data_IF_180742635770
#
_entry.id   IF_180742635770
#
_cell.length_a   1.000
_cell.length_b   1.000
_cell.length_c   1.000
_cell.angle_alpha   90.00
_cell.angle_beta   90.00
_cell.angle_gamma   90.00
#
_symmetry.space_group_name_H-M   'P 1'
#
loop_
_entity.id
_entity.type
_entity.pdbx_description
1 polymer ?
#
# COMPACT_ATOMS: atom_id res chain seq x y z
N UNK A 1 1.13 10.69 -18.41
CA UNK A 1 2.18 10.08 -19.38
C UNK A 1 2.55 11.96 -19.81
N UNK A 2 3.60 12.16 -19.65
CA UNK A 2 4.26 13.45 -20.13
C UNK A 2 4.84 12.74 -21.47
N UNK A 3 4.87 13.83 -22.70
CA UNK A 3 4.75 13.90 -23.78
C UNK A 3 6.01 13.64 -24.14
N UNK A 4 6.82 12.44 -23.87
CA UNK A 4 7.99 11.72 -24.62
C UNK A 4 7.82 11.74 -25.73
N UNK A 5 8.18 12.70 -26.54
CA UNK A 5 8.37 12.68 -27.98
C UNK A 5 9.53 11.55 -28.38
N UNK A 6 9.17 10.83 -29.52
CA UNK A 6 9.79 9.97 -30.37
C UNK A 6 11.13 10.20 -30.52
N UNK A 7 12.35 11.99 -30.08
CA UNK A 7 13.03 12.17 -30.08
C UNK A 7 13.88 12.23 -28.31
N UNK A 8 12.80 12.64 -27.29
CA UNK A 8 13.42 12.46 -26.47
C UNK A 8 13.56 11.13 -25.67
N UNK A 9 13.05 9.93 -26.49
CA UNK A 9 13.39 8.61 -26.05
C UNK A 9 14.66 8.34 -26.48
N UNK A 10 14.46 8.63 -28.14
CA UNK A 10 15.75 8.60 -28.97
C UNK A 10 17.25 9.18 -28.33
N UNK A 11 17.17 10.17 -27.45
CA UNK A 11 18.07 10.66 -26.55
C UNK A 11 18.80 10.20 -25.52
N UNK A 12 17.85 9.49 -24.97
CA UNK A 12 18.14 9.29 -23.40
C UNK A 12 18.54 7.38 -23.84
N UNK A 13 17.98 7.10 -25.10
CA UNK A 13 18.45 5.98 -25.23
C UNK A 13 20.25 5.84 -25.69
N UNK A 14 20.62 6.91 -26.65
CA UNK A 14 21.78 7.28 -27.09
C UNK A 14 22.61 7.37 -26.07
N UNK A 15 22.09 8.45 -25.05
CA UNK A 15 22.93 9.17 -23.66
C UNK A 15 23.43 7.46 -22.77
N UNK A 16 22.28 6.78 -22.67
CA UNK A 16 22.46 5.60 -21.85
C UNK A 16 23.52 4.54 -22.25
N UNK A 17 22.97 4.19 -23.99
CA UNK A 17 24.07 3.12 -24.32
C UNK A 17 25.59 3.96 -24.95
N UNK A 18 26.14 4.95 -25.26
CA UNK A 18 27.19 5.57 -25.30
C UNK A 18 27.93 5.55 -24.10
N UNK A 19 26.84 5.83 -22.71
CA UNK A 19 27.98 5.63 -21.53
C UNK A 19 28.42 4.41 -21.24
N UNK A 20 28.32 3.20 -21.89
CA UNK A 20 27.93 1.87 -21.78
C UNK A 20 28.84 0.80 -22.29
N UNK A 21 29.09 1.74 -23.53
CA UNK A 21 30.05 1.82 -24.49
C UNK A 21 31.26 2.02 -24.53
N UNK A 22 31.34 3.56 -23.79
CA UNK A 22 33.05 3.39 -23.89
C UNK A 22 33.28 3.72 -22.26
N UNK A 23 32.84 2.30 -21.46
CA UNK A 23 33.47 2.01 -20.29
C UNK A 23 34.54 0.73 -20.22
N UNK A 24 35.72 1.40 -19.71
CA UNK A 24 36.48 0.89 -19.54
C UNK A 24 36.58 -0.93 -18.88
N UNK A 25 35.94 -0.73 -17.75
CA UNK A 25 35.51 -1.61 -16.68
C UNK A 25 35.24 -2.76 -17.04
N UNK A 26 34.64 -3.26 -18.25
CA UNK A 26 33.67 -4.11 -19.21
C UNK A 26 34.84 -4.33 -20.48
N UNK A 27 35.59 -4.73 -20.80
CA UNK A 27 36.02 -5.83 -21.95
C UNK A 27 35.67 -6.81 -21.90
N UNK A 28 34.23 -6.57 -22.34
CA UNK A 28 33.32 -8.22 -22.49
C UNK A 28 32.19 -7.93 -23.59
N UNK A 29 32.00 -8.68 -24.37
CA UNK A 29 30.89 -9.30 -25.04
C UNK A 29 29.73 -8.50 -24.90
N UNK A 30 29.15 -8.02 -23.55
CA UNK A 30 28.75 -6.95 -23.69
C UNK A 30 28.87 -5.81 -24.04
N UNK A 31 29.83 -5.23 -24.00
CA UNK A 31 30.40 -3.30 -24.54
C UNK A 31 29.86 -3.17 -25.91
N UNK A 32 30.69 -4.85 -26.90
CA UNK A 32 30.35 -4.75 -28.57
C UNK A 32 28.98 -4.71 -28.39
N UNK A 33 27.90 -5.33 -27.46
CA UNK A 33 26.44 -5.46 -28.04
C UNK A 33 26.19 -3.51 -27.99
N UNK A 34 26.51 -3.30 -26.97
CA UNK A 34 25.93 -1.84 -26.61
C UNK A 34 26.26 -0.76 -27.69
N UNK A 35 27.74 -1.23 -27.73
CA UNK A 35 28.29 -0.42 -29.02
C UNK A 35 27.69 -0.22 -30.64
N UNK A 36 27.04 -1.61 -30.87
CA UNK A 36 26.33 -1.89 -31.89
C UNK A 36 25.00 -1.26 -32.00
N UNK A 37 24.33 -1.59 -30.83
CA UNK A 37 23.15 -0.87 -30.12
C UNK A 37 22.87 0.60 -30.28
N UNK A 38 23.93 1.42 -29.26
CA UNK A 38 24.35 2.86 -30.07
C UNK A 38 24.62 3.20 -31.51
N UNK A 39 25.28 2.70 -32.28
CA UNK A 39 25.75 2.92 -33.62
C UNK A 39 24.50 2.71 -34.67
N UNK A 40 23.24 1.59 -34.00
CA UNK A 40 22.46 1.32 -34.73
C UNK A 40 21.10 2.24 -34.31
N UNK A 41 21.21 3.00 -32.97
CA UNK A 41 20.19 3.55 -32.69
C UNK A 41 19.05 4.61 -33.33
N UNK A 42 19.74 5.26 -34.09
CA UNK A 42 19.25 6.48 -34.91
C UNK A 42 18.83 5.50 -36.31
N UNK A 43 19.47 4.86 -37.04
CA UNK A 43 18.70 3.96 -38.09
C UNK A 43 17.52 3.31 -37.59
N UNK A 44 17.43 2.65 -36.32
CA UNK A 44 16.53 2.07 -36.22
C UNK A 44 14.86 2.86 -35.90
N UNK A 45 15.54 4.00 -35.06
CA UNK A 45 14.07 5.13 -35.25
C UNK A 45 14.36 5.50 -35.95
N UNK A 46 14.40 5.70 -37.09
CA UNK A 46 14.16 6.03 -38.36
C UNK A 46 12.96 4.84 -39.61
N UNK A 47 13.43 3.38 -38.88
CA UNK A 47 12.59 2.62 -39.50
C UNK A 47 11.04 3.48 -39.71
N UNK A 48 10.38 3.10 -40.78
CA UNK A 48 8.93 3.16 -41.27
C UNK A 48 7.83 3.01 -39.75
N UNK A 49 8.10 1.74 -39.27
CA UNK A 49 7.84 0.98 -38.54
C UNK A 49 7.40 1.67 -36.99
N UNK A 50 7.92 2.23 -36.73
CA UNK A 50 8.62 3.22 -35.70
C UNK A 50 7.95 4.35 -35.75
N UNK A 51 8.43 5.07 -37.15
CA UNK A 51 7.90 5.99 -37.29
C UNK A 51 6.17 6.28 -37.00
N UNK A 52 5.19 5.32 -37.83
CA UNK A 52 4.20 5.23 -37.73
C UNK A 52 3.74 5.06 -36.33
N UNK A 53 4.53 4.26 -35.98
CA UNK A 53 3.71 3.83 -34.08
C UNK A 53 3.53 5.32 -33.35
N UNK A 54 4.49 6.00 -33.16
CA UNK A 54 4.76 7.30 -32.75
C UNK A 54 3.74 8.04 -33.45
N UNK A 55 3.68 8.64 -34.28
CA UNK A 55 2.60 8.82 -34.98
C UNK A 55 1.26 8.90 -34.60
N UNK A 56 0.46 7.06 -34.50
CA UNK A 56 -0.49 6.71 -34.02
C UNK A 56 -0.93 7.25 -32.95
N UNK A 57 0.70 7.12 -31.84
CA UNK A 57 0.18 7.06 -30.16
C UNK A 57 -0.01 8.75 -30.24
N UNK A 58 0.53 9.91 -30.76
CA UNK A 58 0.54 11.14 -31.15
C UNK A 58 -0.91 11.58 -31.32
N UNK A 59 -2.07 10.90 -32.94
CA UNK A 59 -3.15 11.31 -33.34
C UNK A 59 -4.10 10.44 -32.41
N UNK A 60 -3.66 9.12 -30.86
CA UNK A 60 -4.77 9.20 -30.47
C UNK A 60 -4.33 9.71 -28.65
N UNK A 61 -3.60 10.39 -28.51
CA UNK A 61 -3.63 11.77 -27.37
C UNK A 61 -4.03 12.69 -27.99
N UNK A 62 -4.37 13.39 -28.77
CA UNK A 62 -5.11 14.65 -29.48
C UNK A 62 -6.51 14.56 -29.31
N UNK A 63 -6.67 12.71 -29.90
CA UNK A 63 -8.30 12.42 -29.76
C UNK A 63 -8.57 12.68 -28.27
N UNK A 64 -7.58 12.47 -27.24
CA UNK A 64 -8.10 11.98 -26.20
C UNK A 64 -8.28 13.49 -25.43
N UNK A 65 -7.90 14.27 -26.10
CA UNK A 65 -7.52 15.73 -25.54
C UNK A 65 -9.04 16.49 -25.70
N UNK A 66 -9.25 16.42 -26.99
CA UNK A 66 -10.72 16.46 -27.89
C UNK A 66 -11.95 15.82 -26.74
N UNK A 67 -11.80 14.74 -26.87
CA UNK A 67 -13.18 14.43 -25.56
C UNK A 67 -13.04 15.00 -23.98
N UNK A 68 -12.26 14.68 -23.70
CA UNK A 68 -11.83 16.04 -21.99
C UNK A 68 -12.62 17.37 -22.25
N UNK A 69 -12.25 18.07 -23.71
CA UNK A 69 -13.03 19.53 -24.21
C UNK A 69 -15.21 18.93 -24.13
N UNK A 70 -14.92 18.18 -24.48
CA UNK A 70 -16.37 17.81 -25.00
C UNK A 70 -16.68 17.62 -23.22
N UNK A 71 -16.57 16.93 -22.46
CA UNK A 71 -16.96 16.31 -21.20
C UNK A 71 -16.85 17.95 -20.33
N UNK A 72 -16.11 18.65 -20.41
CA UNK A 72 -16.30 20.24 -20.00
C UNK A 72 -17.44 21.13 -20.27
N UNK A 73 -17.56 20.87 -21.56
CA UNK A 73 -19.23 21.23 -22.02
C UNK A 73 -20.25 20.71 -21.80
N UNK A 74 -20.39 19.32 -21.14
CA UNK A 74 -21.61 18.86 -20.58
C UNK A 74 -21.85 18.84 -19.13
N UNK A 75 -20.73 19.53 -18.50
CA UNK A 75 -21.14 19.61 -17.35
C UNK A 75 -21.56 21.12 -16.83
N UNK A 76 -21.60 21.79 -17.87
CA UNK A 76 -21.45 23.29 -17.66
C UNK A 76 -23.43 23.12 -18.32
N UNK A 77 -23.71 22.63 -18.54
CA UNK A 77 -25.72 22.27 -19.19
C UNK A 77 -26.17 21.49 -18.06
N UNK A 78 -25.83 20.76 -17.50
CA UNK A 78 -25.79 20.23 -16.27
C UNK A 78 -26.67 20.46 -14.71
N UNK A 79 -26.02 21.95 -14.45
CA UNK A 79 -26.30 23.00 -13.63
C UNK A 79 -27.81 23.22 -13.82
N UNK A 80 -27.64 23.40 -15.17
CA UNK A 80 -28.92 24.41 -15.50
C UNK A 80 -30.00 23.50 -15.67
N UNK A 81 -29.83 22.63 -15.70
CA UNK A 81 -31.08 21.74 -15.18
C UNK A 81 -31.48 21.15 -13.90
N UNK A 82 -30.29 21.40 -13.33
CA UNK A 82 -30.64 21.31 -11.69
C UNK A 82 -31.42 22.12 -10.92
N UNK A 83 -30.88 23.48 -11.62
CA UNK A 83 -31.79 24.76 -11.36
C UNK A 83 -33.09 25.02 -11.27
N UNK A 84 -33.86 24.08 -12.29
CA UNK A 84 -35.57 24.08 -11.97
C UNK A 84 -35.98 22.79 -11.31
N UNK A 85 -35.30 22.35 -10.83
CA UNK A 85 -35.70 20.98 -10.07
C UNK A 85 -35.96 21.38 -8.34
N UNK A 86 -37.21 22.51 -8.25
CA UNK A 86 -37.68 22.52 -6.67
C UNK A 86 -37.67 21.37 -5.83
N UNK A 87 -36.18 20.33 -5.14
CA UNK A 87 -36.92 19.70 -4.49
C UNK A 87 -35.54 20.08 -3.82
N UNK A 88 -36.03 19.32 -2.07
CA UNK A 88 -35.33 20.11 -0.80
C UNK A 88 -34.06 19.53 -1.21
N UNK A 89 -33.95 18.35 -1.33
CA UNK A 89 -32.44 17.39 -1.54
C UNK A 89 -31.45 18.48 -2.22
N UNK A 90 -32.00 18.57 -3.27
CA UNK A 90 -31.33 19.57 -4.44
C UNK A 90 -30.65 20.83 -3.67
N UNK A 91 -31.44 21.41 -3.14
CA UNK A 91 -30.96 22.25 -2.02
C UNK A 91 -29.45 22.29 -1.54
N UNK A 92 -29.69 21.57 -0.51
CA UNK A 92 -29.07 21.04 0.37
C UNK A 92 -27.46 20.55 -0.40
N UNK A 93 -27.55 20.12 -1.70
CA UNK A 93 -26.66 19.90 -2.61
C UNK A 93 -26.24 21.67 -3.02
N UNK A 94 -26.42 22.09 -3.68
CA UNK A 94 -26.63 23.05 -4.05
C UNK A 94 -25.89 24.36 -3.22
N UNK A 95 -26.47 23.99 -1.73
CA UNK A 95 -25.49 25.21 -0.70
C UNK A 95 -24.06 25.28 -0.81
N UNK A 96 -23.79 23.71 -0.80
CA UNK A 96 -22.23 23.03 -0.62
C UNK A 96 -21.67 23.09 -2.09
N UNK A 97 -22.02 23.41 -3.64
CA UNK A 97 -21.66 23.82 -4.44
C UNK A 97 -21.80 25.69 -4.53
N UNK A 98 -22.37 25.90 -4.10
CA UNK A 98 -22.49 27.40 -4.25
C UNK A 98 -21.27 27.63 -3.08
N UNK A 99 -21.02 27.72 -2.06
CA UNK A 99 -19.83 27.79 -1.11
C UNK A 99 -18.30 27.69 -2.18
N UNK A 100 -18.06 26.33 -2.58
CA UNK A 100 -17.29 25.94 -3.67
C UNK A 100 -17.17 26.72 -4.51
N UNK A 101 -18.16 27.38 -5.54
CA UNK A 101 -17.79 28.00 -6.50
C UNK A 101 -17.27 29.62 -6.03
N UNK A 102 -18.11 30.08 -5.04
CA UNK A 102 -17.55 31.28 -4.27
C UNK A 102 -15.55 31.64 -3.81
N UNK A 103 -15.70 29.98 -3.44
CA UNK A 103 -13.78 29.78 -3.15
C UNK A 103 -13.23 30.00 -5.00
N UNK A 104 -13.50 29.76 -5.50
CA UNK A 104 -12.87 29.38 -6.81
C UNK A 104 -12.97 31.02 -7.56
N UNK A 105 -14.13 31.86 -7.83
CA UNK A 105 -13.76 33.23 -7.96
C UNK A 105 -12.58 33.93 -7.27
N UNK A 106 -12.80 33.68 -6.34
CA UNK A 106 -11.10 34.65 -4.76
C UNK A 106 -10.28 34.58 -5.17
N UNK A 107 -9.95 33.19 -5.76
CA UNK A 107 -8.48 32.85 -6.70
C UNK A 107 -7.94 32.90 -7.90
N UNK A 108 -8.84 33.86 -8.60
CA UNK A 108 -8.85 34.00 -10.06
C UNK A 108 -8.16 35.12 -10.61
N UNK A 109 -7.36 35.65 -9.42
CA UNK A 109 -7.01 37.59 -9.87
C UNK A 109 -5.51 37.29 -9.00
N UNK A 110 -4.16 36.71 -10.37
CA UNK A 110 -2.99 37.00 -9.80
C UNK A 110 -2.00 35.96 -10.32
N UNK A 111 -1.83 35.78 -11.75
CA UNK A 111 -1.15 35.15 -12.38
C UNK A 111 0.03 36.49 -13.18
N UNK A 112 0.96 36.72 -12.26
CA UNK A 112 2.66 37.39 -12.28
C UNK A 112 3.49 36.19 -12.72
N UNK A 113 3.39 35.77 -14.25
CA UNK A 113 4.82 35.47 -14.86
C UNK A 113 5.94 35.82 -14.25
N UNK A 114 6.18 34.46 -13.20
CA UNK A 114 7.80 34.73 -12.59
C UNK A 114 8.51 33.95 -13.54
N UNK A 115 9.77 34.73 -13.64
CA UNK A 115 10.80 34.88 -14.20
C UNK A 115 11.99 33.38 -14.10
N UNK A 116 12.90 32.87 -14.98
CA UNK A 116 13.39 31.88 -14.72
C UNK A 116 14.86 32.72 -14.25
N UNK A 117 15.41 32.19 -13.16
CA UNK A 117 16.85 32.47 -13.17
C UNK A 117 17.85 31.17 -13.37
N UNK A 118 18.71 31.66 -14.49
CA UNK A 118 19.86 30.89 -14.16
C UNK A 118 20.67 30.76 -13.19
N UNK A 119 20.58 29.25 -12.94
CA UNK A 119 22.07 28.83 -11.88
C UNK A 119 22.99 28.15 -12.57
N UNK A 120 24.58 28.47 -12.56
CA UNK A 120 25.67 27.68 -12.99
C UNK A 120 25.77 26.40 -12.39
N UNK A 121 25.84 25.22 -13.35
CA UNK A 121 25.78 23.78 -12.81
C UNK A 121 27.64 23.54 -11.46
N UNK A 122 28.40 24.77 -11.97
CA UNK A 122 29.68 24.02 -11.49
C UNK A 122 30.29 24.98 -10.06
N UNK A 123 30.03 25.79 -9.49
CA UNK A 123 30.18 26.18 -8.05
C UNK A 123 30.24 24.57 -7.07
N UNK A 124 29.37 24.04 -7.41
CA UNK A 124 29.23 23.11 -6.13
C UNK A 124 29.53 22.30 -6.45
N UNK A 125 30.70 21.56 -7.19
CA UNK A 125 31.56 20.43 -7.12
C UNK A 125 32.87 20.47 -6.64
N UNK A 126 33.48 22.14 -6.33
CA UNK A 126 34.61 22.25 -5.78
C UNK A 126 35.14 22.59 -4.09
N UNK A 127 33.52 22.77 -3.82
CA UNK A 127 33.38 22.81 -2.00
C UNK A 127 33.63 21.40 -1.55
N UNK A 128 33.69 20.46 -2.45
CA UNK A 128 33.99 18.70 -1.76
C UNK A 128 34.82 17.72 -1.82
N UNK A 129 36.16 19.12 -2.08
CA UNK A 129 37.61 18.52 -2.13
C UNK A 129 38.47 18.85 -1.29
N UNK A 130 38.43 19.69 -0.40
CA UNK A 130 39.39 20.44 0.53
C UNK A 130 39.55 20.01 1.99
N UNK A 131 38.79 18.35 2.09
CA UNK A 131 38.96 17.53 3.60
C UNK A 131 39.78 16.28 2.99
N UNK A 132 40.12 16.13 2.51
CA UNK A 132 41.60 14.94 2.80
C UNK A 132 43.00 15.80 2.13
N UNK A 133 43.77 16.21 3.27
CA UNK A 133 45.27 15.63 3.30
C UNK A 133 46.10 15.94 4.65
N UNK A 134 46.85 15.13 4.69
CA UNK A 134 47.56 15.10 6.08
C UNK A 134 47.22 14.18 7.02
N UNK A 135 47.75 13.04 7.69
CA UNK A 135 49.31 12.87 8.09
C UNK A 135 49.09 11.09 8.18
N UNK A 136 50.59 10.78 8.48
CA UNK A 136 51.39 9.85 7.74
C UNK A 136 51.92 8.78 8.66
N UNK A 137 51.79 7.11 8.04
CA UNK A 137 52.73 6.19 8.28
C UNK A 137 52.49 5.24 9.58
N UNK A 138 53.40 4.46 9.63
CA UNK A 138 53.13 3.03 9.01
C UNK A 138 52.67 1.86 9.75
N UNK A 139 52.25 0.57 9.61
CA UNK A 139 51.85 -0.96 9.45
C UNK A 139 52.19 -1.91 10.71
N UNK A 140 51.41 -3.18 10.65
CA UNK A 140 51.71 -4.46 9.92
C UNK A 140 50.49 -5.12 10.09
N UNK A 141 50.09 -5.41 8.64
CA UNK A 141 49.09 -7.04 8.61
C UNK A 141 48.34 -7.43 9.86
N UNK A 142 47.32 -7.88 9.35
CA UNK A 142 46.47 -9.69 9.52
C UNK A 142 45.02 -9.39 8.20
N UNK A 143 45.27 -10.89 7.39
CA UNK A 143 44.27 -11.00 6.41
C UNK A 143 43.07 -10.67 6.83
N UNK A 144 41.97 -10.62 6.07
CA UNK A 144 40.79 -10.92 6.20
C UNK A 144 39.81 -10.68 4.89
N UNK A 145 39.77 -11.27 4.00
CA UNK A 145 38.96 -11.21 2.84
C UNK A 145 37.89 -10.36 2.18
N UNK A 146 37.89 -8.97 1.78
CA UNK A 146 37.01 -8.44 1.26
C UNK A 146 35.52 -9.13 0.66
N UNK A 147 34.44 -9.33 0.71
CA UNK A 147 33.44 -9.74 -0.44
C UNK A 147 33.50 -8.21 -1.25
N UNK A 148 33.59 -8.85 -2.82
CA UNK A 148 33.27 -7.55 -3.66
C UNK A 148 32.34 -6.69 -3.30
N UNK A 149 32.74 -5.26 -3.50
CA UNK A 149 31.67 -4.36 -3.05
C UNK A 149 30.04 -4.31 -4.71
N UNK A 150 29.11 -4.80 -4.21
CA UNK A 150 28.20 -5.00 -5.20
C UNK A 150 27.22 -3.13 -5.76
N UNK A 151 27.52 -2.48 -6.31
CA UNK A 151 26.58 -1.26 -6.82
C UNK A 151 25.47 -1.34 -6.90
N UNK A 152 24.47 -2.33 -6.06
CA UNK A 152 23.45 -2.05 -5.27
C UNK A 152 22.79 -1.79 -4.06
N UNK A 153 23.59 -1.27 -3.06
CA UNK A 153 23.50 -0.87 -2.18
C UNK A 153 22.23 0.31 -2.44
N UNK A 154 21.01 0.28 -2.47
CA UNK A 154 20.10 1.19 -1.97
C UNK A 154 20.72 2.18 -0.78
N UNK A 155 20.14 3.41 -1.19
CA UNK A 155 20.61 3.87 0.41
C UNK A 155 19.74 3.23 1.18
N UNK A 156 20.54 2.61 2.63
CA UNK A 156 19.31 2.15 3.66
C UNK A 156 19.73 3.23 4.64
N UNK A 157 19.05 4.25 4.58
CA UNK A 157 18.71 4.63 5.48
C UNK A 157 18.02 3.81 6.73
N UNK A 158 19.38 3.69 7.83
CA UNK A 158 19.41 2.82 8.38
C UNK A 158 18.16 3.15 9.62
N UNK A 159 17.17 2.25 9.51
CA UNK A 159 15.91 2.37 10.19
C UNK A 159 16.54 2.71 11.74
N UNK A 160 16.50 3.37 11.95
CA UNK A 160 17.35 3.99 13.53
C UNK A 160 16.41 3.07 14.66
N UNK A 161 16.65 2.06 14.78
CA UNK A 161 16.37 0.98 16.10
C UNK A 161 15.44 1.24 17.54
N UNK A 162 15.66 2.98 17.55
CA UNK A 162 15.30 3.90 19.00
C UNK A 162 14.72 5.02 18.12
N UNK A 163 13.79 5.31 17.22
CA UNK A 163 13.42 6.25 16.78
C UNK A 163 12.60 6.31 17.85
N UNK A 164 12.30 7.52 18.62
CA UNK A 164 11.52 8.20 19.69
C UNK A 164 10.73 9.01 18.50
N UNK A 165 9.15 9.10 17.84
CA UNK A 165 8.18 9.05 17.27
C UNK A 165 8.14 11.18 18.14
N UNK A 166 9.25 12.04 17.97
CA UNK A 166 9.04 13.18 18.08
C UNK A 166 7.95 14.03 17.44
N UNK A 167 6.76 13.58 17.27
CA UNK A 167 5.97 14.94 16.52
C UNK A 167 6.04 16.40 17.18
N UNK A 168 6.94 17.51 16.33
CA UNK A 168 7.22 18.37 16.65
C UNK A 168 6.49 19.19 16.13
N UNK A 169 5.64 18.86 15.86
CA UNK A 169 4.37 19.90 14.87
C UNK A 169 3.30 19.74 16.14
N UNK A 170 2.95 19.56 17.31
CA UNK A 170 2.01 19.19 18.62
C UNK A 170 1.48 20.36 19.53
N UNK A 171 2.39 21.55 19.04
CA UNK A 171 2.01 22.93 19.41
C UNK A 171 0.46 23.64 19.43
N UNK A 172 -0.22 23.13 17.90
CA UNK A 172 -1.49 23.59 17.64
C UNK A 172 -2.40 22.20 18.19
N UNK A 173 -2.08 21.27 18.06
CA UNK A 173 -3.22 20.00 18.23
C UNK A 173 -3.67 20.00 19.44
N UNK A 174 -5.36 19.93 18.79
CA UNK A 174 -6.15 20.02 20.21
C UNK A 174 -7.45 19.38 19.33
N UNK A 175 -7.89 18.17 19.84
CA UNK A 175 -8.77 17.42 19.43
C UNK A 175 -10.19 18.24 20.23
N UNK A 176 -11.05 19.40 19.61
CA UNK A 176 -12.01 20.58 19.80
C UNK A 176 -13.66 19.21 20.01
N UNK A 177 -14.58 19.32 20.87
CA UNK A 177 -15.95 18.44 20.75
C UNK A 177 -16.50 19.02 19.49
N UNK A 178 -16.76 17.97 18.86
CA UNK A 178 -17.23 17.96 17.44
C UNK A 178 -18.60 18.24 17.71
N UNK A 179 -19.75 18.31 16.87
CA UNK A 179 -21.09 18.07 17.12
C UNK A 179 -21.97 17.46 17.55
N UNK A 180 -22.61 17.43 18.81
CA UNK A 180 -23.30 16.09 19.19
C UNK A 180 -24.05 15.38 18.53
N UNK A 181 -24.44 15.56 17.08
CA UNK A 181 -25.48 15.11 16.30
C UNK A 181 -24.70 14.12 15.35
N UNK A 182 -23.45 14.19 15.07
CA UNK A 182 -22.70 12.95 14.55
C UNK A 182 -22.02 11.99 15.64
N UNK A 183 -21.72 12.10 16.94
CA UNK A 183 -21.27 11.07 17.61
C UNK A 183 -21.99 10.02 17.78
N UNK A 184 -20.94 8.61 17.53
CA UNK A 184 -21.31 7.31 18.47
C UNK A 184 -21.72 7.22 19.56
N UNK A 185 -23.21 6.98 19.83
CA UNK A 185 -22.90 6.29 21.56
C UNK A 185 -23.45 5.37 21.50
N UNK A 186 -23.15 4.59 22.99
CA UNK A 186 -23.95 3.24 23.46
C UNK A 186 -24.81 3.54 24.69
N UNK A 187 -25.68 3.56 24.17
CA UNK A 187 -26.71 3.88 25.68
C UNK A 187 -26.69 5.08 25.95
N UNK A 188 -26.56 5.72 26.78
CA UNK A 188 -26.33 7.12 27.60
C UNK A 188 -25.20 7.57 27.18
N UNK A 189 -24.03 6.76 26.72
CA UNK A 189 -22.31 6.93 27.03
C UNK A 189 -22.31 7.45 25.73
N UNK A 190 -21.23 8.96 25.69
CA UNK A 190 -20.84 9.22 24.31
C UNK A 190 -19.67 8.62 23.92
N UNK A 191 -19.42 7.40 22.91
CA UNK A 191 -17.76 7.17 23.06
C UNK A 191 -17.10 7.92 22.24
N UNK A 192 -17.79 8.20 21.27
CA UNK A 192 -17.03 10.22 20.38
C UNK A 192 -16.40 10.98 21.29
N UNK A 193 -17.27 11.21 22.44
CA UNK A 193 -16.35 12.21 23.26
C UNK A 193 -15.33 11.69 24.51
N UNK A 194 -15.66 10.52 25.10
CA UNK A 194 -14.33 9.95 25.19
C UNK A 194 -13.30 9.73 24.56
N UNK A 195 -13.60 9.35 23.08
CA UNK A 195 -12.25 9.16 22.21
C UNK A 195 -11.39 10.11 21.85
N UNK A 196 -12.52 11.93 22.02
CA UNK A 196 -11.38 13.17 22.11
C UNK A 196 -10.61 12.87 23.47
N UNK A 197 -11.26 12.89 24.41
CA UNK A 197 -10.65 12.53 25.79
C UNK A 197 -9.15 11.70 25.57
N UNK A 198 -9.37 10.94 25.19
CA UNK A 198 -8.29 9.98 25.00
C UNK A 198 -7.24 10.39 24.22
N UNK A 199 -7.44 10.92 23.14
CA UNK A 199 -6.45 11.83 21.72
C UNK A 199 -5.66 12.63 22.62
N UNK A 200 -6.34 13.67 23.31
CA UNK A 200 -6.28 14.65 23.95
C UNK A 200 -5.16 14.60 25.15
N UNK A 201 -4.95 13.87 25.82
CA UNK A 201 -4.41 12.59 27.05
C UNK A 201 -3.31 12.26 26.39
N UNK A 202 -3.40 11.36 25.07
CA UNK A 202 -2.41 10.58 23.96
C UNK A 202 -1.21 11.84 23.28
N UNK A 203 -2.11 13.53 23.50
CA UNK A 203 -1.35 14.72 22.85
C UNK A 203 -0.47 14.93 24.35
N UNK A 204 -0.98 15.14 25.74
CA UNK A 204 -0.13 15.12 26.82
C UNK A 204 1.09 14.05 27.09
N UNK A 205 0.72 13.05 26.64
CA UNK A 205 2.02 11.84 26.85
C UNK A 205 2.68 12.24 25.64
N UNK A 206 2.36 12.17 24.64
CA UNK A 206 3.70 12.86 23.30
C UNK A 206 4.90 14.13 23.92
N UNK A 207 3.58 15.45 24.48
CA UNK A 207 4.50 16.72 24.90
C UNK A 207 5.49 16.13 25.92
N UNK A 208 5.26 15.52 26.54
CA UNK A 208 6.06 15.15 27.78
C UNK A 208 7.20 14.20 27.64
N UNK A 209 7.12 13.39 26.86
CA UNK A 209 8.02 12.05 27.27
C UNK A 209 8.27 11.47 25.83
N UNK A 210 7.54 11.97 24.53
CA UNK A 210 7.30 11.17 23.10
C UNK A 210 6.59 10.07 23.35
N UNK A 211 6.23 9.49 22.15
CA UNK A 211 5.52 8.27 21.94
C UNK A 211 6.80 7.36 21.41
N UNK A 212 6.81 6.27 22.12
CA UNK A 212 7.39 4.86 21.42
C UNK A 212 6.63 3.83 20.98
N UNK A 213 6.97 3.69 19.56
CA UNK A 213 6.09 2.77 18.27
C UNK A 213 5.69 1.45 19.23
N UNK A 214 6.97 0.94 19.97
CA UNK A 214 6.86 -0.29 20.82
C UNK A 214 5.38 -0.38 21.57
N UNK A 215 5.35 1.16 22.16
CA UNK A 215 4.65 1.11 23.85
C UNK A 215 3.17 1.84 23.39
N UNK A 216 3.14 2.63 22.88
CA UNK A 216 2.54 3.43 22.67
C UNK A 216 1.66 3.47 21.12
N UNK A 217 1.00 2.25 20.38
CA UNK A 217 0.32 1.93 19.25
C UNK A 217 -0.67 2.63 19.42
N UNK A 218 -1.33 2.37 20.27
CA UNK A 218 -3.06 2.82 20.39
C UNK A 218 -2.98 4.50 20.65
N UNK A 219 -1.87 5.26 21.54
CA UNK A 219 -1.83 6.46 21.57
C UNK A 219 -1.58 7.21 20.44
N UNK A 220 -0.67 6.78 19.26
CA UNK A 220 0.12 7.09 17.95
C UNK A 220 -1.07 7.11 17.21
N UNK A 221 -2.40 5.69 16.79
CA UNK A 221 -2.92 5.81 15.98
C UNK A 221 -4.10 6.50 15.99
N UNK A 222 -4.29 7.10 17.74
CA UNK A 222 -5.73 7.76 18.04
C UNK A 222 -5.26 9.13 17.30
N UNK A 223 -4.07 9.57 17.62
CA UNK A 223 -3.71 10.78 16.59
C UNK A 223 -3.91 10.94 15.11
N UNK A 224 -4.22 10.34 14.63
CA UNK A 224 -4.39 9.83 13.28
C UNK A 224 -6.44 9.54 13.45
N UNK A 225 -7.16 9.75 14.24
CA UNK A 225 -8.11 9.36 14.18
C UNK A 225 -8.45 7.91 14.29
N UNK A 226 -7.57 7.16 14.26
CA UNK A 226 -7.87 5.82 14.34
C UNK A 226 -8.18 5.11 16.07
N UNK A 227 -9.25 4.75 16.17
CA UNK A 227 -9.45 3.81 17.70
C UNK A 227 -9.25 2.42 17.35
N UNK A 228 -8.10 1.96 17.73
CA UNK A 228 -7.67 0.48 17.66
C UNK A 228 -8.21 -0.18 18.89
N UNK A 229 -8.94 -1.12 18.17
CA UNK A 229 -9.78 -2.39 19.79
C UNK A 229 -9.04 -3.55 19.20
N UNK A 230 -8.26 -3.66 20.58
CA UNK A 230 -7.63 -5.19 21.29
C UNK A 230 -7.96 -5.96 22.13
N UNK A 231 -8.91 -6.58 21.90
CA UNK A 231 -9.35 -7.04 23.35
C UNK A 231 -8.48 -7.81 24.24
N UNK A 232 -8.44 -7.73 25.95
CA UNK A 232 -7.42 -8.05 26.36
C UNK A 232 -6.09 -7.41 26.59
N UNK A 233 -6.12 -6.33 25.33
CA UNK A 233 -4.25 -5.68 25.59
C UNK A 233 -4.79 -4.47 25.28
N UNK A 234 -5.31 -3.75 25.90
CA UNK A 234 -5.86 -2.23 25.70
C UNK A 234 -4.60 -1.68 26.46
N UNK A 235 -4.25 -0.43 26.70
CA UNK A 235 -3.13 0.48 27.64
C UNK A 235 -4.14 0.81 28.49
N UNK A 236 -3.83 1.15 29.76
CA UNK A 236 -4.48 1.21 31.35
C UNK A 236 -5.29 3.10 30.94
N UNK A 237 -4.51 4.40 30.16
CA UNK A 237 -5.21 5.26 30.22
C UNK A 237 -6.38 5.12 29.04
N UNK A 238 -6.53 4.13 28.30
CA UNK A 238 -7.90 3.71 27.50
C UNK A 238 -8.73 3.18 28.67
N UNK A 239 -8.35 2.01 29.36
CA UNK A 239 -8.96 1.70 29.97
C UNK A 239 -9.42 2.62 31.17
N UNK A 240 -9.00 3.61 31.84
CA UNK A 240 -9.30 4.38 32.59
C UNK A 240 -10.47 5.53 32.24
N UNK A 241 -10.40 5.93 31.31
CA UNK A 241 -11.01 6.72 30.35
C UNK A 241 -12.46 6.22 29.96
N UNK A 242 -12.32 5.36 29.60
CA UNK A 242 -13.43 4.06 28.51
C UNK A 242 -14.35 3.38 29.71
N UNK A 243 -13.26 2.67 30.69
CA UNK A 243 -13.03 1.67 31.24
C UNK A 243 -13.65 0.09 29.95
N UNK A 244 -13.02 -1.17 31.21
CA UNK A 244 -12.97 -2.12 30.63
C UNK A 244 -14.60 -2.84 29.82
N UNK A 245 -15.52 -2.42 30.68
CA UNK A 245 -17.00 -2.99 30.15
C UNK A 245 -17.53 -2.61 28.89
N UNK A 246 -16.89 -1.05 28.77
CA UNK A 246 -17.99 0.05 28.07
C UNK A 246 -16.68 -1.09 26.86
N UNK A 247 -15.39 -0.93 27.08
CA UNK A 247 -14.94 -0.79 25.26
C UNK A 247 -14.93 -2.57 25.41
N UNK A 248 -15.58 -3.79 25.60
CA UNK A 248 -16.29 -5.01 25.45
C UNK A 248 -17.58 -4.87 24.57
N UNK A 249 -18.33 -3.74 25.43
CA UNK A 249 -19.43 -3.24 24.38
C UNK A 249 -19.39 -2.53 23.12
N UNK A 250 -18.39 -1.83 22.88
CA UNK A 250 -17.93 -1.44 21.83
C UNK A 250 -17.56 -1.97 20.64
N UNK A 251 -16.87 -3.04 21.48
CA UNK A 251 -16.29 -4.35 20.50
C UNK A 251 -17.27 -4.59 19.62
N UNK A 252 -18.13 -5.15 20.54
CA UNK A 252 -19.11 -6.28 20.49
C UNK A 252 -20.19 -5.33 19.28
N UNK A 253 -20.43 -4.09 19.45
CA UNK A 253 -21.19 -3.41 18.53
C UNK A 253 -20.60 -3.19 17.16
N UNK A 254 -19.17 -3.42 16.87
CA UNK A 254 -18.42 -3.14 15.70
C UNK A 254 -18.02 -4.08 15.14
N UNK A 255 -17.58 -5.27 15.94
CA UNK A 255 -17.80 -6.59 15.45
C UNK A 255 -18.60 -6.84 14.83
N UNK A 256 -19.53 -6.75 13.44
CA UNK A 256 -20.79 -7.30 13.68
C UNK A 256 -19.94 -8.99 13.51
N UNK A 257 -20.79 -9.40 14.61
CA UNK A 257 -20.71 -11.18 15.11
C UNK A 257 -21.81 -11.94 13.74
N UNK A 258 -21.33 -11.80 12.62
CA UNK A 258 -21.22 -12.71 11.72
C UNK A 258 -20.08 -13.54 11.65
N UNK A 259 -19.63 -14.62 12.82
CA UNK A 259 -18.80 -15.63 12.35
C UNK A 259 -19.40 -16.25 10.91
N UNK A 260 -17.90 -16.11 10.01
CA UNK A 260 -18.41 -16.74 8.69
C UNK A 260 -17.39 -18.01 9.22
N UNK A 261 -18.22 -19.02 9.75
CA UNK A 261 -17.60 -20.34 10.21
C UNK A 261 -17.83 -21.22 8.74
N UNK A 262 -16.62 -21.26 8.87
CA UNK A 262 -16.25 -22.83 7.67
C UNK A 262 -17.17 -23.98 7.43
N UNK A 263 -18.05 -23.83 6.66
CA UNK A 263 -19.31 -24.56 7.01
C UNK A 263 -18.34 -26.30 6.86
N UNK A 264 -18.62 -26.96 8.03
CA UNK A 264 -18.51 -28.07 8.54
C UNK A 264 -18.30 -29.43 7.84
N UNK A 265 -18.91 -29.16 6.54
CA UNK A 265 -18.69 -29.91 5.68
C UNK A 265 -17.89 -29.80 4.56
N UNK A 266 -17.67 -28.31 4.29
CA UNK A 266 -16.09 -28.14 3.37
C UNK A 266 -15.19 -28.41 4.39
N UNK A 267 -14.95 -27.81 5.67
CA UNK A 267 -13.87 -28.43 6.71
C UNK A 267 -13.34 -29.81 6.02
N UNK A 268 -14.60 -30.77 6.11
CA UNK A 268 -14.49 -32.12 6.56
C UNK A 268 -13.46 -32.60 4.74
N UNK A 269 -14.47 -32.19 4.02
CA UNK A 269 -13.74 -32.03 2.89
C UNK A 269 -12.33 -31.54 2.54
N UNK A 270 -11.83 -30.67 2.95
CA UNK A 270 -10.39 -30.34 3.19
C UNK A 270 -9.56 -31.32 3.78
N UNK A 271 -9.80 -31.46 4.90
CA UNK A 271 -9.40 -32.49 6.22
C UNK A 271 -8.89 -33.74 4.90
N UNK A 272 -9.96 -34.31 4.28
CA UNK A 272 -9.90 -35.36 4.08
C UNK A 272 -8.77 -35.34 2.48
N UNK A 273 -8.97 -34.02 1.95
CA UNK A 273 -8.24 -33.84 0.54
C UNK A 273 -6.48 -33.97 1.06
N UNK A 274 -6.27 -33.11 2.34
CA UNK A 274 -5.25 -33.19 3.17
C UNK A 274 -4.53 -34.06 3.28
N UNK A 275 -5.60 -35.25 3.71
CA UNK A 275 -5.03 -36.80 4.51
C UNK A 275 -4.74 -37.50 3.32
N UNK A 276 -5.53 -37.53 1.93
CA UNK A 276 -4.93 -37.89 0.81
C UNK A 276 -3.93 -37.86 -0.03
N UNK A 277 -3.22 -36.01 0.32
CA UNK A 277 -2.35 -35.71 -0.08
C UNK A 277 -1.06 -36.53 0.27
N UNK A 278 -1.18 -36.55 1.69
CA UNK A 278 -0.25 -37.01 2.70
C UNK A 278 0.36 -38.69 2.44
N UNK A 279 -0.60 -39.14 2.22
CA UNK A 279 -0.98 -40.67 2.48
C UNK A 279 -1.05 -41.22 1.29
N UNK A 280 -1.76 -40.62 0.09
CA UNK A 280 -1.60 -41.03 -0.72
C UNK A 280 -0.79 -40.62 -2.00
N UNK A 281 -0.86 -39.51 -2.67
CA UNK A 281 -0.33 -38.35 -3.78
C UNK A 281 -0.90 -37.54 -3.73
N UNK A 282 -0.13 -36.28 -4.29
CA UNK A 282 -1.28 -34.73 -4.45
C UNK A 282 -1.78 -34.74 -5.22
N UNK A 283 -1.54 -35.56 -6.56
CA UNK A 283 -2.02 -35.64 -7.35
C UNK A 283 -3.65 -36.08 -7.54
N UNK A 284 -3.36 -37.55 -6.55
CA UNK A 284 -5.11 -37.77 -6.29
C UNK A 284 -5.99 -37.35 -5.02
N UNK A 285 -5.37 -36.33 -4.34
CA UNK A 285 -5.92 -35.05 -3.78
C UNK A 285 -6.62 -33.94 -4.91
N UNK A 286 -5.74 -33.77 -5.57
CA UNK A 286 -6.13 -32.63 -6.48
C UNK A 286 -7.35 -32.78 -7.28
N UNK A 287 -6.86 -33.94 -7.62
CA UNK A 287 -8.21 -35.03 -8.77
C UNK A 287 -9.66 -34.94 -8.25
N UNK A 288 -9.38 -35.44 -6.72
CA UNK A 288 -10.34 -35.52 -5.87
C UNK A 288 -11.04 -34.23 -5.67
N UNK A 289 -10.25 -33.29 -5.16
CA UNK A 289 -10.84 -31.72 -4.89
C UNK A 289 -11.33 -30.98 -6.04
N UNK A 290 -10.84 -31.02 -6.75
CA UNK A 290 -11.25 -31.10 -8.50
C UNK A 290 -12.94 -31.27 -8.79
N UNK A 291 -12.86 -32.61 -8.19
CA UNK A 291 -14.61 -33.16 -9.05
C UNK A 291 -15.21 -32.90 -7.73
N UNK A 292 -15.13 -32.61 -6.72
CA UNK A 292 -15.98 -32.05 -5.39
C UNK A 292 -16.46 -31.09 -5.81
N UNK A 293 -15.42 -29.86 -5.99
CA UNK A 293 -15.76 -28.43 -6.71
C UNK A 293 -16.51 -28.40 -7.83
N UNK A 294 -16.35 -29.27 -8.72
CA UNK A 294 -16.94 -29.24 -9.82
C UNK A 294 -18.58 -29.35 -10.05
N UNK A 295 -19.29 -30.54 -8.63
CA UNK A 295 -20.15 -30.52 -8.44
C UNK A 295 -20.85 -29.58 -6.95
N UNK A 296 -20.13 -28.93 -5.99
CA UNK A 296 -20.15 -28.32 -5.04
C UNK A 296 -19.97 -26.83 -5.31
N UNK A 297 -21.29 -26.00 -5.07
CA UNK A 297 -21.46 -25.00 -5.16
C UNK A 297 -20.94 -24.30 -4.13
N UNK A 298 -21.25 -24.74 -2.82
CA UNK A 298 -21.09 -23.93 -1.13
C UNK A 298 -19.45 -24.57 -1.63
N UNK A 299 -18.75 -25.43 -1.52
CA UNK A 299 -17.15 -25.89 -1.80
C UNK A 299 -16.52 -25.14 -2.26
N UNK A 300 -17.36 -24.13 -3.61
CA UNK A 300 -16.45 -23.26 -4.23
C UNK A 300 -16.45 -22.23 -3.47
N UNK A 301 -17.12 -21.45 -2.85
CA UNK A 301 -17.97 -20.41 -2.06
C UNK A 301 -16.76 -20.39 -0.80
N UNK A 302 -17.19 -21.20 0.04
CA UNK A 302 -15.94 -21.75 1.26
C UNK A 302 -14.68 -21.62 1.06
N UNK A 303 -13.40 -21.07 0.51
CA UNK A 303 -12.97 -21.09 0.04
C UNK A 303 -11.84 -22.61 -0.90
N UNK A 304 -12.81 -23.16 -1.30
CA UNK A 304 -12.32 -24.53 -1.63
C UNK A 304 -11.66 -24.98 -2.70
N UNK A 305 -11.52 -23.26 -4.05
CA UNK A 305 -10.51 -22.84 -4.88
C UNK A 305 -9.17 -22.32 -4.36
N UNK A 306 -9.67 -21.87 -3.41
CA UNK A 306 -7.90 -21.43 -2.45
C UNK A 306 -7.35 -22.86 -1.65
N UNK A 307 -7.96 -23.83 -1.64
CA UNK A 307 -7.35 -24.79 -0.92
C UNK A 307 -6.92 -25.80 -1.95
N UNK A 308 -7.34 -25.85 -3.15
CA UNK A 308 -7.40 -26.50 -3.99
C UNK A 308 -5.48 -26.21 -4.63
N UNK A 309 -5.80 -24.64 -4.90
CA UNK A 309 -4.38 -24.68 -4.90
C UNK A 309 -3.10 -24.38 -3.89
N UNK A 310 -3.43 -24.16 -2.68
CA UNK A 310 -2.32 -24.54 -1.69
C UNK A 310 -1.82 -26.06 -1.99
N UNK A 311 -3.12 -27.18 -2.01
CA UNK A 311 -2.39 -28.28 -2.89
C UNK A 311 -1.30 -28.79 -3.32
N UNK A 312 -1.80 -27.93 -4.87
CA UNK A 312 -0.84 -27.99 -5.97
C UNK A 312 0.26 -27.28 -6.11
N UNK A 313 0.46 -25.67 -5.21
CA UNK A 313 1.19 -25.26 -4.84
C UNK A 313 2.46 -25.48 -4.20
N UNK A 314 1.74 -25.68 -2.95
CA UNK A 314 2.57 -25.99 -1.51
C UNK A 314 3.63 -27.08 -1.97
N UNK A 315 4.72 -26.81 -1.06
CA UNK A 315 6.03 -28.08 -1.02
C UNK A 315 5.22 -29.39 -0.11
N UNK A 316 5.51 -30.70 -0.40
CA UNK A 316 4.78 -31.61 -0.02
C UNK A 316 6.06 -31.91 1.65
N UNK A 317 7.31 -31.20 2.04
CA UNK A 317 8.37 -31.02 3.19
C UNK A 317 8.75 -29.21 3.66
N UNK A 318 8.88 -29.32 4.75
CA UNK A 318 9.16 -27.86 5.24
C UNK A 318 10.53 -27.54 4.67
N UNK A 319 10.66 -26.80 3.99
CA UNK A 319 12.12 -26.25 3.65
C UNK A 319 12.85 -25.69 4.62
N UNK A 320 14.09 -26.53 5.10
CA UNK A 320 14.57 -25.81 6.31
C UNK A 320 15.26 -24.41 5.98
N UNK A 321 15.68 -23.63 5.38
CA UNK A 321 16.04 -22.77 5.13
C UNK A 321 15.07 -21.73 5.16
N UNK A 322 15.66 -20.30 5.97
CA UNK A 322 14.70 -19.57 6.38
C UNK A 322 14.17 -18.88 4.83
N UNK A 323 12.81 -18.04 4.45
CA UNK A 323 11.84 -17.78 3.70
C UNK A 323 12.64 -16.26 3.74
N UNK A 324 12.99 -15.91 2.31
CA UNK A 324 13.20 -14.18 2.09
C UNK A 324 11.63 -13.73 2.38
N UNK A 325 11.36 -12.37 2.79
CA UNK A 325 9.76 -11.40 1.98
C UNK A 325 9.58 -12.16 1.20
N UNK A 326 10.13 -11.69 0.07
CA UNK A 326 10.19 -11.84 -1.30
C UNK A 326 9.61 -13.41 -1.25
N UNK A 327 10.23 -14.11 -1.22
CA UNK A 327 9.45 -15.69 -1.17
C UNK A 327 8.37 -15.85 -0.46
N UNK A 328 8.22 -15.28 0.33
CA UNK A 328 6.96 -15.24 1.24
C UNK A 328 5.84 -14.88 -0.09
N UNK A 329 6.07 -13.90 -0.51
CA UNK A 329 5.06 -12.91 -1.06
C UNK A 329 4.46 -13.75 -2.19
N UNK A 330 5.80 -14.53 -3.31
CA UNK A 330 5.87 -14.83 -4.30
C UNK A 330 5.34 -15.94 -4.70
N UNK A 331 5.83 -16.56 -3.22
CA UNK A 331 5.63 -18.70 -3.08
C UNK A 331 3.86 -18.75 -2.52
N UNK A 332 3.39 -18.16 -1.63
CA UNK A 332 2.80 -17.85 -0.98
C UNK A 332 1.43 -17.53 -1.08
N UNK A 333 1.95 -15.86 -0.51
CA UNK A 333 0.42 -14.71 -0.40
C UNK A 333 0.26 -14.58 -1.54
N UNK A 334 0.98 -14.49 -2.60
CA UNK A 334 0.79 -13.69 -4.04
C UNK A 334 -0.88 -14.53 -4.64
N UNK A 335 -0.73 -16.60 -4.42
CA UNK A 335 -1.68 -16.87 -5.13
C UNK A 335 -2.83 -16.78 -4.43
N UNK A 336 -2.43 -16.71 -2.54
CA UNK A 336 -3.64 -16.96 -2.13
C UNK A 336 -4.71 -15.78 -2.26
N UNK A 337 -4.08 -14.66 -2.00
CA UNK A 337 -4.45 -13.21 -2.28
C UNK A 337 -4.80 -12.73 -3.74
N UNK A 338 -4.76 -13.52 -4.50
CA UNK A 338 -5.31 -12.97 -5.98
C UNK A 338 -6.52 -13.98 -5.98
N UNK A 339 -6.84 -14.95 -5.08
CA UNK A 339 -8.11 -15.84 -5.01
C UNK A 339 -9.36 -15.54 -4.47
N UNK A 340 -8.93 -14.27 -3.54
CA UNK A 340 -10.24 -14.21 -2.89
C UNK A 340 -10.62 -12.61 -2.91
N UNK A 341 -10.49 -12.63 -4.56
CA UNK A 341 -11.23 -11.35 -5.22
C UNK A 341 -11.51 -11.32 -5.96
N UNK A 342 -12.85 -10.93 -6.43
CA UNK A 342 -13.47 -10.73 -8.00
C UNK A 342 -12.75 -9.88 -9.22
N UNK A 343 -11.54 -10.98 -9.92
CA UNK A 343 -10.67 -10.46 -10.91
C UNK A 343 -11.27 -9.26 -12.06
N UNK A 344 -12.60 -9.48 -12.09
CA UNK A 344 -13.09 -8.55 -13.15
C UNK A 344 -13.46 -6.95 -12.57
N UNK A 345 -13.77 -6.79 -11.23
CA UNK A 345 -13.89 -5.72 -10.09
C UNK A 345 -12.87 -5.08 -9.54
N UNK A 346 -12.04 -6.35 -9.25
CA UNK A 346 -10.80 -5.80 -8.63
C UNK A 346 -9.54 -5.76 -8.85
N UNK A 347 -8.21 -5.15 -8.96
CA UNK A 347 -7.32 -5.28 -9.09
C UNK A 347 -6.10 -5.67 -7.80
N UNK A 348 -5.81 -6.93 -7.81
CA UNK A 348 -3.94 -6.96 -7.18
C UNK A 348 -2.91 -6.68 -7.55
N UNK A 349 -2.61 -6.13 -6.57
CA UNK A 349 -1.00 -5.50 -6.98
C UNK A 349 -0.01 -5.16 -5.82
N UNK A 350 1.11 -5.55 -5.93
CA UNK A 350 2.17 -5.33 -5.41
C UNK A 350 3.24 -3.96 -5.82
N UNK A 351 2.51 -3.24 -5.41
CA UNK A 351 3.09 -1.70 -5.96
C UNK A 351 4.40 -1.59 -5.97
N UNK A 352 5.37 -0.27 -6.33
CA UNK A 352 6.72 -0.02 -6.36
C UNK A 352 6.45 1.14 -6.11
N UNK A 353 4.91 2.26 -6.24
CA UNK A 353 5.10 3.60 -5.78
C UNK A 353 4.02 3.97 -4.65
N UNK A 354 4.07 4.75 -3.63
CA UNK A 354 3.15 5.37 -2.78
C UNK A 354 1.87 5.37 -3.26
N UNK A 355 0.34 4.79 -2.71
CA UNK A 355 -0.76 5.21 -2.76
C UNK A 355 -1.45 6.83 -3.24
N UNK A 356 -2.32 6.99 -3.93
CA UNK A 356 -2.25 8.09 -4.43
C UNK A 356 -3.26 9.47 -2.97
N UNK A 357 -3.98 8.34 -2.58
CA UNK A 357 -4.87 8.33 -1.04
C UNK A 357 -3.94 9.06 0.02
N UNK A 358 -2.64 8.29 0.12
CA UNK A 358 -1.79 9.13 1.19
C UNK A 358 -0.90 9.81 0.64
N UNK A 359 -0.74 10.61 -0.53
CA UNK A 359 0.13 11.87 -1.06
C UNK A 359 -0.99 13.20 0.04
N UNK A 360 -1.92 12.83 0.61
CA UNK A 360 -2.38 14.46 0.72
C UNK A 360 -1.37 14.61 2.34
N UNK A 361 -1.07 13.63 3.18
CA UNK A 361 -0.45 13.88 4.21
C UNK A 361 0.93 14.00 4.08
N UNK A 362 1.29 14.41 2.96
CA UNK A 362 2.64 15.16 2.82
C UNK A 362 3.09 16.62 2.82
N UNK A 363 4.03 16.87 4.01
CA UNK A 363 4.48 17.93 4.20
C UNK A 363 5.69 17.76 3.60
N UNK A 364 6.62 16.69 3.98
CA UNK A 364 8.08 16.66 3.45
C UNK A 364 8.19 15.14 2.81
N UNK A 365 9.10 14.63 2.11
CA UNK A 365 10.02 13.56 1.77
C UNK A 365 9.43 12.57 0.85
N UNK A 366 9.37 11.01 0.98
CA UNK A 366 9.11 9.98 0.12
C UNK A 366 7.71 9.43 0.82
N UNK A 367 6.68 9.22 -0.29
CA UNK A 367 5.88 8.65 0.60
C UNK A 367 5.68 6.83 0.55
N UNK A 368 5.44 6.80 1.95
CA UNK A 368 5.56 5.22 2.55
C UNK A 368 4.53 4.52 1.00
N UNK A 369 5.18 3.26 0.99
CA UNK A 369 4.40 2.82 -0.19
C UNK A 369 3.81 1.21 1.19
N UNK A 370 2.64 0.66 0.73
CA UNK A 370 2.36 -0.38 1.74
C UNK A 370 2.69 -1.18 0.56
N UNK A 371 2.70 -2.61 0.72
CA UNK A 371 3.49 -3.93 0.02
C UNK A 371 2.68 -4.71 -1.02
N UNK A 372 1.58 -4.32 -0.32
CA UNK A 372 -0.07 -5.08 -1.24
C UNK A 372 -1.11 -3.87 -1.04
N UNK A 373 -1.92 -4.25 -2.22
CA UNK A 373 -2.94 -3.42 -2.25
C UNK A 373 -4.12 -4.26 -2.93
N UNK A 374 -5.46 -4.20 -2.71
CA UNK A 374 -6.40 -4.28 -3.89
C UNK A 374 -7.26 -3.09 -3.95
N UNK A 375 -7.55 -2.98 -5.77
CA UNK A 375 -8.16 -1.88 -5.62
C UNK A 375 -9.39 -2.09 -6.54
N UNK A 376 -10.71 -1.18 -6.35
CA UNK A 376 -12.00 -1.35 -6.89
C UNK A 376 -11.20 -0.76 -8.48
N UNK A 377 -12.04 -2.20 -9.61
CA UNK A 377 -11.34 -1.61 -11.33
C UNK A 377 -13.38 -0.89 -11.26
N UNK A 378 -13.36 0.33 -11.96
CA UNK A 378 -14.83 0.97 -12.77
C UNK A 378 -13.81 1.33 -13.75
N UNK A 379 -15.28 0.93 -14.94
CA UNK A 379 -14.73 1.79 -16.52
C UNK A 379 -13.26 1.60 -16.89
N UNK A 380 -12.88 0.49 -16.20
CA UNK A 380 -11.23 0.53 -16.83
C UNK A 380 -10.53 1.14 -16.05
N UNK A 381 -10.95 1.78 -15.02
CA UNK A 381 -9.54 2.58 -14.29
C UNK A 381 -9.85 2.15 -12.62
N UNK A 382 -8.67 2.45 -12.13
CA UNK A 382 -8.23 2.17 -10.49
C UNK A 382 -9.07 3.65 -9.42
N UNK A 383 -10.40 3.01 -9.40
CA UNK A 383 -10.83 4.35 -8.57
C UNK A 383 -10.84 4.19 -6.96
N UNK A 384 -9.90 2.98 -6.23
CA UNK A 384 -10.13 3.55 -5.01
C UNK A 384 -9.40 2.20 -4.36
N UNK A 385 -8.65 2.27 -3.04
CA UNK A 385 -8.24 1.18 -2.56
C UNK A 385 -8.98 0.82 -1.89
N UNK A 386 -9.18 -0.95 -1.74
CA UNK A 386 -10.06 -1.49 -0.78
C UNK A 386 -9.59 -2.33 0.13
N UNK A 387 -8.14 -2.52 0.03
CA UNK A 387 -7.35 -3.22 0.54
C UNK A 387 -5.65 -3.09 1.08
N UNK A 388 -5.55 -2.51 1.94
CA UNK A 388 -3.83 -2.21 2.34
C UNK A 388 -3.28 -3.58 2.81
N UNK A 389 -1.94 -4.13 2.74
CA UNK A 389 -1.16 -4.86 4.40
C UNK A 389 0.08 -4.70 3.96
N UNK A 390 0.87 -5.19 4.90
CA UNK A 390 2.36 -5.00 5.24
C UNK A 390 2.68 -6.85 5.26
N UNK A 391 3.56 -7.29 5.12
CA UNK A 391 4.62 -8.42 4.45
C UNK A 391 5.79 -8.40 5.47
N UNK A 392 6.27 -8.94 6.66
CA UNK A 392 7.15 -8.99 6.92
C UNK A 392 8.20 -10.16 7.28
N UNK A 393 9.22 -10.52 6.55
CA UNK A 393 10.20 -11.86 6.70
C UNK A 393 10.08 -12.58 8.04
N UNK A 394 9.83 -14.03 7.86
CA UNK A 394 9.66 -14.90 9.00
C UNK A 394 11.25 -14.29 10.10
N UNK A 395 12.34 -13.67 9.56
CA UNK A 395 13.47 -13.19 10.45
C UNK A 395 13.12 -12.28 11.47
N UNK A 396 11.81 -10.97 11.33
CA UNK A 396 11.07 -10.30 12.31
C UNK A 396 10.23 -10.69 13.21
N UNK A 397 9.71 -11.90 12.89
CA UNK A 397 8.52 -12.49 13.90
C UNK A 397 8.87 -12.09 15.14
N UNK A 398 10.15 -11.66 15.74
CA UNK A 398 10.09 -11.73 17.04
C UNK A 398 10.66 -9.72 17.04
N UNK A 399 10.65 -9.46 16.15
CA UNK A 399 10.83 -8.20 16.11
C UNK A 399 9.65 -7.13 16.41
N UNK A 400 9.50 -6.66 17.27
CA UNK A 400 8.67 -6.12 18.31
C UNK A 400 8.53 -4.59 17.43
N UNK A 401 9.07 -3.96 17.50
CA UNK A 401 9.24 -2.65 17.12
C UNK A 401 8.97 -2.59 15.24
N UNK A 402 9.20 -3.10 14.41
CA UNK A 402 8.73 -3.72 13.21
C UNK A 402 7.25 -4.14 12.70
N UNK A 403 6.59 -5.50 14.09
CA UNK A 403 5.67 -5.37 14.50
C UNK A 403 4.60 -4.28 14.50
N UNK A 404 4.85 -3.45 15.58
CA UNK A 404 4.50 -2.30 15.75
C UNK A 404 4.29 -1.44 14.84
N UNK A 405 5.25 -0.80 13.93
CA UNK A 405 5.80 0.06 13.02
C UNK A 405 4.60 -0.28 11.81
N UNK A 406 4.80 -1.38 11.38
CA UNK A 406 4.10 -2.40 10.45
C UNK A 406 2.11 -2.17 10.67
N UNK A 407 2.09 -2.47 11.76
CA UNK A 407 0.48 -2.16 12.18
C UNK A 407 0.37 -1.00 12.42
N UNK A 408 1.22 0.06 13.13
CA UNK A 408 0.87 1.77 12.96
C UNK A 408 0.37 2.26 11.16
N UNK A 409 1.57 1.69 10.33
CA UNK A 409 1.08 2.00 8.96
C UNK A 409 0.11 1.04 7.79
N UNK A 410 0.02 0.15 8.48
CA UNK A 410 -1.30 -0.68 7.89
C UNK A 410 -2.76 0.78 8.44
N UNK A 411 -2.98 0.73 9.42
CA UNK A 411 -4.20 1.60 10.26
C UNK A 411 -3.72 3.17 9.28
N UNK A 412 -2.98 3.36 9.24
CA UNK A 412 -2.93 4.99 8.75
C UNK A 412 -3.21 4.95 6.84
N UNK A 413 -2.59 3.89 6.31
CA UNK A 413 -3.17 3.55 5.36
C UNK A 413 -4.97 3.12 4.99
N UNK A 414 -5.13 2.53 5.56
CA UNK A 414 -6.58 2.27 6.20
C UNK A 414 -7.58 3.85 6.00
N UNK A 415 -6.89 4.40 6.93
CA UNK A 415 -7.26 5.80 6.91
C UNK A 415 -7.55 6.53 6.01
N UNK A 416 -6.09 6.80 5.69
CA UNK A 416 -5.87 7.34 3.97
C UNK A 416 -6.97 7.00 2.64
N UNK A 417 -7.46 5.80 3.17
CA UNK A 417 -7.85 5.30 1.35
C UNK A 417 -9.60 5.41 2.16
N UNK A 418 -10.22 5.60 3.17
CA UNK A 418 -11.48 5.40 3.88
C UNK A 418 -11.49 7.09 3.62
N UNK A 419 -10.59 8.29 4.31
CA UNK A 419 -10.89 9.31 3.98
C UNK A 419 -10.99 9.92 2.60
N UNK A 420 -10.33 9.53 1.37
CA UNK A 420 -10.69 9.91 0.01
C UNK A 420 -11.29 9.49 -0.45
N UNK A 421 -12.09 8.02 0.15
CA UNK A 421 -13.29 7.66 -0.45
C UNK A 421 -14.67 8.27 0.02
N UNK A 422 -14.12 9.29 1.72
CA UNK A 422 -15.12 9.96 2.01
C UNK A 422 -15.57 11.24 1.10
N UNK A 423 -14.56 11.78 1.05
CA UNK A 423 -14.20 12.82 0.03
C UNK A 423 -14.76 13.02 -1.61
N UNK A 424 -14.63 11.47 -1.90
CA UNK A 424 -15.17 11.46 -3.05
C UNK A 424 -17.15 10.96 -3.04
N UNK A 425 -17.32 11.02 -1.49
CA UNK A 425 -18.66 10.37 -1.91
C UNK A 425 -19.27 9.18 -1.57
N UNK A 426 -18.13 8.35 -1.31
CA UNK A 426 -18.38 7.20 -1.10
C UNK A 426 -18.07 6.15 0.12
N UNK A 427 -19.16 5.25 0.21
CA UNK A 427 -19.15 4.65 1.88
C UNK A 427 -18.36 2.91 1.28
N UNK A 428 -17.31 3.16 2.15
CA UNK A 428 -16.48 2.40 1.93
C UNK A 428 -15.96 1.48 3.08
N UNK A 429 -15.79 0.03 2.57
CA UNK A 429 -14.91 -0.47 4.04
C UNK A 429 -13.53 -1.22 3.50
N UNK A 430 -12.64 -0.26 4.27
CA UNK A 430 -11.17 -1.03 3.91
C UNK A 430 -10.56 -2.16 4.96
N UNK A 431 -10.14 -2.78 4.43
CA UNK A 431 -9.32 -4.49 4.96
C UNK A 431 -8.03 -3.73 5.06
N UNK A 432 -7.15 -4.18 6.15
CA UNK A 432 -5.80 -4.01 6.53
C UNK A 432 -5.40 -5.75 6.66
N UNK A 433 -4.43 -5.57 6.05
CA UNK A 433 -3.66 -7.37 6.74
C UNK A 433 -2.28 -6.79 6.97
N UNK A 434 -1.59 -7.47 8.08
CA UNK A 434 -0.21 -7.67 8.26
C UNK A 434 0.38 -9.24 8.21
N UNK A 435 1.22 -9.66 7.69
CA UNK A 435 1.63 -10.93 7.51
C UNK A 435 2.78 -11.31 8.40
N UNK A 436 3.09 -11.18 9.34
CA UNK A 436 4.15 -11.64 10.71
C UNK A 436 4.68 -12.99 10.58
N UNK A 437 5.50 -13.44 9.49
CA UNK A 437 6.28 -14.97 9.34
C UNK A 437 5.55 -15.95 9.42
N UNK A 438 5.47 -16.97 9.48
CA UNK A 438 5.20 -18.13 8.98
C UNK A 438 4.01 -18.55 9.63
N UNK A 439 3.14 -17.96 10.76
CA UNK A 439 1.95 -18.41 11.69
C UNK A 439 0.60 -18.37 11.12
N UNK A 440 0.43 -17.71 9.99
CA UNK A 440 -1.14 -17.88 9.25
C UNK A 440 -1.09 -18.34 8.33
N UNK A 441 0.14 -18.63 7.15
CA UNK A 441 -0.05 -19.00 5.80
C UNK A 441 0.62 -20.35 5.63
N UNK A 442 0.10 -21.40 5.29
CA UNK A 442 1.03 -22.80 4.87
C UNK A 442 2.01 -22.34 3.83
N UNK A 443 2.89 -22.83 4.44
CA UNK A 443 4.16 -23.06 3.58
C UNK A 443 4.30 -24.27 3.33
N UNK A 444 4.22 -25.01 3.70
CA UNK A 444 3.93 -27.05 3.14
C UNK A 444 2.38 -27.87 3.84
N UNK A 445 2.73 -28.70 2.85
CA UNK A 445 1.18 -29.45 3.47
C UNK A 445 0.69 -30.03 4.62
N UNK A 446 1.54 -29.94 5.38
CA UNK A 446 1.37 -30.73 6.88
C UNK A 446 0.54 -29.43 7.39
N UNK A 447 0.96 -28.06 7.13
CA UNK A 447 0.71 -26.73 7.38
C UNK A 447 -0.98 -26.88 7.10
N UNK A 448 -1.61 -27.19 6.09
CA UNK A 448 -3.18 -27.36 5.85
C UNK A 448 -3.82 -28.23 6.56
N UNK A 449 -3.44 -28.51 7.56
CA UNK A 449 -4.31 -29.00 9.07
C UNK A 449 -4.52 -28.11 10.07
N UNK A 450 -3.49 -27.02 10.05
CA UNK A 450 -3.41 -26.23 10.97
C UNK A 450 -4.21 -25.10 10.06
N UNK A 451 -4.10 -24.93 9.04
CA UNK A 451 -4.72 -23.61 8.49
C UNK A 451 -6.29 -23.93 8.03
N UNK A 452 -6.50 -24.90 8.34
CA UNK A 452 -8.21 -25.06 8.17
C UNK A 452 -8.78 -24.67 9.34
N UNK A 453 -8.16 -24.26 10.26
CA UNK A 453 -8.70 -23.54 11.82
C UNK A 453 -8.49 -22.36 11.93
N UNK A 454 -7.19 -21.83 11.23
CA UNK A 454 -7.03 -20.41 10.74
C UNK A 454 -8.35 -19.98 9.77
N UNK A 455 -8.11 -20.85 8.65
CA UNK A 455 -9.10 -19.91 7.35
C UNK A 455 -10.48 -19.59 8.37
N UNK A 456 -11.22 -19.92 9.29
CA UNK A 456 -12.30 -18.98 10.27
C UNK A 456 -11.75 -17.57 10.43
N UNK A 457 -10.48 -18.02 10.88
CA UNK A 457 -9.67 -16.43 11.06
C UNK A 457 -10.09 -15.08 10.02
N UNK A 458 -9.56 -16.22 8.81
CA UNK A 458 -9.60 -15.43 7.25
C UNK A 458 -11.94 -14.56 6.85
N UNK A 459 -12.08 -15.70 7.08
CA UNK A 459 -13.48 -15.61 6.72
C UNK A 459 -14.43 -13.96 7.43
N UNK A 460 -13.54 -14.16 8.79
CA UNK A 460 -14.23 -13.20 9.80
C UNK A 460 -13.52 -11.62 9.41
#
# INVERSE_FOLDING_TARGET
>A
FTSDSKQEILDAFIIAFGKISESDIVKSRTTTKAKKLYNNARETFQRREIIEFFEKLDQEFDARQNERELERSFDRNGCELLRKSSDFNTLKLLSRYAEKSAELLEKGSGYSLRRKRNIDYNEEHMRKRLHRDRETTPSPCSHLSLPMDNPFIEDNEEEDEDSVIIINDVDELCFEEGDPANDFKIGDTNVSQLFRQYQNESLKIAKTGGLLVESNVHEILSLSSIFLLTPGSYPNTMIDIFSSPLLDEIHKKIVLTQPMELDSECELKFRRATKKAIKESRESAVDWLWSELSNDQILKENLGVVFLECLRSLPTTKIKNQSSELTLITNHLDHIMKMMHNPDKHIVEWPNTALNESKVRKLQGRTRQPDFTISILHQLQRNGVIFVGEVSAPSEKNNVYKNCNDLIRVGIFMKDCLDSAIEKGADIKVLGFQCIGQVTIPTFLKELSSFIEDMELLLT
#
